data_IF_227911904479
#
_entry.id   IF_227911904479
#
_cell.length_a   1.000
_cell.length_b   1.000
_cell.length_c   1.000
_cell.angle_alpha   90.00
_cell.angle_beta   90.00
_cell.angle_gamma   90.00
#
_symmetry.space_group_name_H-M   'P 1'
#
loop_
_entity.id
_entity.type
_entity.pdbx_description
1 polymer ?
#
# COMPACT_ATOMS: atom_id res chain seq x y z
N UNK A 1 -42.34 -12.16 -60.77
CA UNK A 1 -41.38 -12.09 -60.57
C UNK A 1 -41.04 -12.13 -59.21
N UNK A 2 -40.01 -13.84 -58.95
CA UNK A 2 -38.84 -13.53 -58.32
C UNK A 2 -39.56 -13.47 -56.76
N UNK A 3 -39.04 -14.28 -55.59
CA UNK A 3 -38.01 -15.39 -55.63
C UNK A 3 -38.29 -15.77 -54.04
N UNK A 4 -38.09 -17.25 -54.18
CA UNK A 4 -37.67 -18.30 -53.21
C UNK A 4 -37.57 -18.11 -51.70
N UNK A 5 -37.57 -19.14 -51.01
CA UNK A 5 -36.74 -19.76 -50.15
C UNK A 5 -36.28 -19.26 -48.57
N UNK A 6 -37.02 -19.40 -47.78
CA UNK A 6 -36.13 -19.78 -46.33
C UNK A 6 -36.81 -21.00 -45.18
N UNK A 7 -36.39 -22.11 -45.70
CA UNK A 7 -35.33 -22.68 -44.81
C UNK A 7 -35.59 -23.01 -43.29
N UNK A 8 -35.58 -24.40 -43.02
CA UNK A 8 -35.89 -25.29 -42.05
C UNK A 8 -34.45 -25.50 -41.45
N UNK A 9 -33.89 -24.83 -40.65
CA UNK A 9 -32.88 -25.67 -39.29
C UNK A 9 -32.96 -26.09 -37.92
N UNK A 10 -32.97 -27.39 -37.56
CA UNK A 10 -32.72 -27.73 -36.48
C UNK A 10 -31.33 -27.58 -36.09
N UNK A 11 -31.22 -27.00 -34.85
CA UNK A 11 -29.93 -26.90 -34.00
C UNK A 11 -30.43 -27.73 -32.90
N UNK A 12 -30.34 -28.68 -32.25
CA UNK A 12 -29.67 -29.58 -30.72
C UNK A 12 -28.36 -30.23 -31.22
N UNK A 13 -27.84 -29.44 -30.62
CA UNK A 13 -26.16 -30.41 -30.09
C UNK A 13 -26.30 -29.50 -28.79
N UNK A 14 -26.00 -31.00 -27.94
CA UNK A 14 -25.71 -30.95 -26.32
C UNK A 14 -23.99 -30.82 -26.19
N UNK A 15 -23.61 -29.66 -25.29
CA UNK A 15 -22.74 -29.96 -24.58
C UNK A 15 -22.36 -30.28 -22.96
N UNK A 16 -22.34 -31.29 -22.57
CA UNK A 16 -22.40 -31.63 -21.11
C UNK A 16 -21.60 -31.36 -20.27
N UNK A 17 -21.94 -30.52 -19.34
CA UNK A 17 -21.47 -29.92 -17.87
C UNK A 17 -20.61 -30.59 -17.65
N UNK A 18 -19.10 -30.39 -17.84
CA UNK A 18 -18.12 -30.63 -16.65
C UNK A 18 -17.77 -30.26 -15.43
N UNK A 19 -18.12 -31.04 -14.61
CA UNK A 19 -17.58 -30.19 -13.11
C UNK A 19 -16.04 -29.76 -13.38
N UNK A 20 -16.05 -28.62 -12.91
CA UNK A 20 -14.86 -27.81 -12.54
C UNK A 20 -14.92 -28.66 -11.17
N UNK A 21 -13.81 -29.26 -11.63
CA UNK A 21 -13.15 -29.57 -10.36
C UNK A 21 -12.02 -28.30 -10.10
N UNK A 22 -12.64 -27.12 -9.21
CA UNK A 22 -11.78 -26.72 -8.57
C UNK A 22 -10.64 -27.03 -7.80
N UNK A 23 -9.52 -27.22 -8.64
CA UNK A 23 -8.06 -27.44 -7.92
C UNK A 23 -7.99 -26.32 -6.73
N UNK A 24 -8.59 -27.08 -5.20
CA UNK A 24 -7.96 -25.92 -4.28
C UNK A 24 -6.78 -26.42 -4.52
N UNK A 25 -5.98 -24.79 -5.04
CA UNK A 25 -4.71 -24.41 -4.44
C UNK A 25 -4.18 -24.86 -3.69
N UNK A 26 -3.41 -25.68 -3.27
CA UNK A 26 -2.13 -25.66 -1.96
C UNK A 26 -1.22 -25.16 -2.04
N UNK A 27 -1.77 -23.34 -2.06
CA UNK A 27 -0.92 -23.15 -2.53
C UNK A 27 -0.33 -22.79 -1.01
N UNK A 28 0.77 -23.19 -0.71
CA UNK A 28 1.77 -22.89 0.50
C UNK A 28 1.32 -22.34 1.77
N UNK A 29 0.61 -22.96 2.34
CA UNK A 29 0.77 -23.12 3.83
C UNK A 29 2.01 -22.65 4.91
N UNK A 30 2.76 -22.15 4.08
CA UNK A 30 4.15 -21.93 4.48
C UNK A 30 4.55 -20.24 4.81
N UNK A 31 3.66 -19.98 6.34
CA UNK A 31 3.69 -18.77 7.00
C UNK A 31 4.12 -17.80 6.00
N UNK A 32 3.54 -16.92 5.00
CA UNK A 32 3.26 -15.59 4.74
C UNK A 32 3.21 -14.68 6.24
N UNK A 33 4.15 -14.52 6.86
CA UNK A 33 4.66 -13.67 8.06
C UNK A 33 3.89 -12.32 7.83
N UNK A 34 2.61 -12.03 7.88
CA UNK A 34 2.37 -10.65 7.85
C UNK A 34 1.19 -9.99 8.78
N UNK A 35 1.04 -8.86 9.10
CA UNK A 35 0.48 -8.17 9.93
C UNK A 35 0.01 -6.78 9.29
N UNK A 36 -0.81 -6.07 10.12
CA UNK A 36 -1.89 -5.24 9.71
C UNK A 36 -1.68 -3.60 10.33
N UNK A 37 -1.24 -3.02 9.96
CA UNK A 37 -0.52 -1.27 10.37
C UNK A 37 -2.50 -0.53 10.57
N UNK A 38 -3.28 -1.17 10.63
CA UNK A 38 -4.57 -0.40 10.31
C UNK A 38 -4.94 -0.27 9.09
N UNK A 39 -4.78 0.32 7.88
CA UNK A 39 -3.94 0.73 6.66
C UNK A 39 -4.63 -0.45 5.76
N UNK A 40 -3.37 -1.88 6.04
CA UNK A 40 -3.64 -2.69 5.08
C UNK A 40 -2.69 -3.86 5.60
N UNK A 41 -2.58 -4.91 4.99
CA UNK A 41 -1.53 -5.68 5.11
C UNK A 41 -0.17 -5.67 4.80
N UNK A 42 0.84 -5.94 5.59
CA UNK A 42 1.99 -5.25 5.55
C UNK A 42 3.30 -7.33 5.46
N UNK A 43 4.11 -7.28 4.67
CA UNK A 43 4.46 -8.38 5.08
C UNK A 43 5.86 -8.28 5.96
N UNK A 44 6.44 -9.07 7.07
CA UNK A 44 7.65 -8.88 7.86
C UNK A 44 8.69 -8.49 7.19
N UNK A 45 9.14 -8.11 8.17
CA UNK A 45 10.95 -7.06 7.28
C UNK A 45 10.46 -5.98 6.55
N UNK A 46 9.01 -5.41 6.95
CA UNK A 46 8.83 -3.84 6.49
C UNK A 46 7.95 -3.04 7.47
N UNK A 47 8.25 -2.10 7.74
CA UNK A 47 7.56 -1.28 8.79
C UNK A 47 6.96 -0.10 7.91
N UNK A 48 5.62 0.23 8.93
CA UNK A 48 4.75 1.52 7.54
C UNK A 48 5.05 2.73 8.24
N UNK A 49 5.24 3.79 7.34
CA UNK A 49 5.10 5.49 8.02
C UNK A 49 4.13 5.69 7.73
N UNK A 50 2.87 6.58 8.66
CA UNK A 50 1.82 6.81 7.84
C UNK A 50 1.77 8.06 8.59
N UNK A 51 1.52 9.11 7.49
CA UNK A 51 1.34 10.62 7.90
C UNK A 51 0.05 11.40 7.84
N UNK A 52 0.12 12.61 8.20
CA UNK A 52 -1.35 13.78 8.38
C UNK A 52 -0.32 14.68 7.98
N UNK A 53 -1.15 15.86 8.55
CA UNK A 53 -0.82 17.17 8.32
C UNK A 53 -0.16 17.60 9.77
N UNK A 54 -0.01 16.82 10.63
CA UNK A 54 0.03 17.14 12.07
C UNK A 54 1.04 15.83 12.98
N UNK A 55 1.06 14.81 12.00
CA UNK A 55 1.82 13.55 12.45
C UNK A 55 2.17 12.66 11.95
N UNK A 56 3.05 12.12 12.08
CA UNK A 56 3.92 11.12 12.14
C UNK A 56 3.49 9.50 12.81
N UNK A 57 3.16 8.69 12.49
CA UNK A 57 3.15 7.22 12.82
C UNK A 57 4.06 6.17 12.43
N UNK A 58 4.60 5.79 13.12
CA UNK A 58 5.48 4.74 12.75
C UNK A 58 4.90 3.25 12.95
N UNK A 59 4.82 2.23 12.54
CA UNK A 59 4.40 1.03 13.16
C UNK A 59 5.02 -0.31 12.24
N UNK A 60 5.46 -1.13 13.10
CA UNK A 60 6.09 -2.82 12.89
C UNK A 60 5.35 -3.29 13.19
N UNK A 61 5.75 -4.38 13.15
CA UNK A 61 5.30 -6.10 13.90
C UNK A 61 5.01 -5.92 15.39
N UNK A 62 3.92 -5.34 16.17
CA UNK A 62 3.75 -5.24 17.36
C UNK A 62 4.36 -4.36 17.93
N UNK A 63 4.74 -3.19 17.24
CA UNK A 63 4.64 -1.74 17.70
C UNK A 63 3.99 -0.77 16.97
N UNK A 64 4.07 0.68 17.66
CA UNK A 64 3.69 1.63 17.21
C UNK A 64 4.42 2.97 18.21
N UNK A 65 5.21 3.73 17.04
CA UNK A 65 5.79 5.28 17.64
C UNK A 65 4.82 6.40 16.92
N UNK A 66 4.19 7.21 17.74
CA UNK A 66 3.86 8.42 17.30
C UNK A 66 4.87 10.02 17.60
N UNK A 67 4.91 10.80 16.47
CA UNK A 67 5.57 12.07 16.30
C UNK A 67 4.89 13.22 15.78
N UNK A 68 4.63 14.19 16.42
CA UNK A 68 4.72 15.23 16.17
C UNK A 68 5.38 15.85 14.64
N UNK A 69 4.74 16.76 13.51
CA UNK A 69 5.34 17.06 12.09
C UNK A 69 6.40 18.86 12.84
N UNK A 70 7.68 18.26 12.70
CA UNK A 70 8.27 19.73 12.86
C UNK A 70 8.13 20.11 11.94
N UNK A 71 7.66 21.33 11.82
CA UNK A 71 7.27 22.52 10.77
C UNK A 71 8.51 23.95 10.67
N UNK A 72 9.78 23.39 11.54
CA UNK A 72 10.54 24.40 10.97
C UNK A 72 11.41 24.60 9.44
N UNK A 73 10.67 23.14 8.75
CA UNK A 73 11.13 22.97 6.90
C UNK A 73 12.51 22.43 7.03
N UNK A 74 13.02 21.98 7.96
CA UNK A 74 14.10 21.05 7.81
C UNK A 74 14.36 19.76 8.19
N UNK A 75 15.16 18.77 8.17
CA UNK A 75 15.10 17.59 8.32
C UNK A 75 15.01 17.36 9.93
N UNK A 76 14.12 16.57 10.15
CA UNK A 76 14.16 16.19 11.72
C UNK A 76 14.38 14.65 11.79
N UNK A 77 14.80 13.81 12.80
CA UNK A 77 15.18 12.78 13.10
C UNK A 77 13.93 12.05 14.52
N UNK A 78 13.61 10.96 13.38
CA UNK A 78 12.13 10.15 14.34
C UNK A 78 13.24 9.02 14.79
N UNK A 79 13.77 8.68 16.04
CA UNK A 79 14.52 8.01 16.55
C UNK A 79 13.34 6.66 17.51
N UNK A 80 14.14 5.55 17.64
CA UNK A 80 12.89 4.96 17.10
C UNK A 80 13.15 3.76 17.67
N UNK A 81 12.45 2.46 17.43
CA UNK A 81 12.48 1.11 17.68
C UNK A 81 13.45 0.15 16.38
N UNK A 82 13.28 1.47 15.34
CA UNK A 82 13.91 0.79 13.82
C UNK A 82 15.75 0.72 14.42
N UNK A 83 16.56 -0.02 13.28
CA UNK A 83 18.08 0.00 13.39
C UNK A 83 18.26 1.48 13.23
N UNK A 84 17.95 1.99 12.39
CA UNK A 84 18.43 3.20 11.43
C UNK A 84 17.61 4.23 12.16
N UNK A 85 17.54 5.33 12.00
CA UNK A 85 16.66 6.55 12.43
C UNK A 85 16.26 7.00 11.10
N UNK A 86 15.38 7.14 11.29
CA UNK A 86 14.19 7.44 10.21
C UNK A 86 14.63 9.00 10.67
N UNK A 87 14.57 10.13 8.91
CA UNK A 87 14.21 11.46 8.85
C UNK A 87 13.33 11.55 7.84
N UNK A 88 13.55 12.34 8.55
CA UNK A 88 11.73 13.06 7.74
C UNK A 88 11.64 14.43 7.52
N UNK A 89 11.57 14.62 6.17
CA UNK A 89 11.42 16.20 5.42
C UNK A 89 9.71 16.65 5.61
N UNK A 90 9.54 17.85 6.60
CA UNK A 90 7.65 18.10 6.44
C UNK A 90 7.12 18.74 4.88
N UNK A 91 8.35 19.25 4.25
CA UNK A 91 7.50 19.87 3.01
C UNK A 91 6.37 20.93 3.34
N UNK A 92 5.21 20.64 2.26
CA UNK A 92 4.09 21.44 2.36
C UNK A 92 3.03 20.99 3.32
N UNK A 93 3.68 19.58 4.05
CA UNK A 93 2.20 19.22 5.05
C UNK A 93 2.09 20.29 6.08
N UNK A 94 3.04 21.33 6.22
CA UNK A 94 3.17 22.30 7.36
C UNK A 94 1.88 23.01 7.14
N UNK A 95 1.54 23.54 6.10
CA UNK A 95 1.21 24.17 5.56
C UNK A 95 -0.21 23.81 5.07
N UNK A 96 -0.82 22.39 5.44
CA UNK A 96 -2.15 21.94 5.54
C UNK A 96 -2.76 22.04 4.57
N UNK A 97 -1.61 22.32 3.42
CA UNK A 97 -2.28 22.25 1.75
C UNK A 97 -2.16 20.86 1.20
N UNK A 98 -0.99 20.06 1.08
CA UNK A 98 -0.75 18.69 0.17
C UNK A 98 0.61 18.12 1.02
N UNK A 99 0.95 17.01 0.41
CA UNK A 99 2.04 16.16 0.78
C UNK A 99 3.23 16.84 -0.52
N UNK A 100 3.63 17.93 -1.09
CA UNK A 100 4.53 18.03 -1.59
C UNK A 100 5.80 18.16 -1.28
N UNK A 101 6.90 17.87 -1.23
CA UNK A 101 8.29 18.16 -1.20
C UNK A 101 8.15 17.48 0.35
N UNK A 102 7.59 16.35 0.52
CA UNK A 102 7.38 15.28 1.79
C UNK A 102 8.78 14.26 1.55
N UNK A 103 9.60 14.22 2.00
CA UNK A 103 10.40 13.06 2.04
C UNK A 103 10.73 12.52 3.01
N UNK A 104 10.98 10.99 2.79
CA UNK A 104 11.55 9.97 4.12
C UNK A 104 12.91 9.60 3.89
N UNK A 105 13.74 9.35 4.31
CA UNK A 105 15.07 8.80 4.72
C UNK A 105 15.27 7.70 5.97
N UNK A 106 15.59 6.61 5.37
CA UNK A 106 16.07 5.34 6.09
C UNK A 106 17.31 4.68 5.42
N UNK A 107 18.00 4.04 6.44
CA UNK A 107 19.42 3.63 5.51
C UNK A 107 19.80 4.39 4.67
N UNK A 108 19.98 4.16 3.57
CA UNK A 108 20.03 4.18 2.41
C UNK A 108 18.96 4.30 1.53
N UNK A 109 18.18 4.37 1.89
CA UNK A 109 16.88 4.69 1.04
C UNK A 109 15.84 6.25 1.09
N UNK A 110 15.88 6.86 0.08
CA UNK A 110 15.08 8.58 0.40
C UNK A 110 14.03 8.15 -0.49
N UNK A 111 12.52 8.54 -0.02
CA UNK A 111 11.34 8.24 -0.89
C UNK A 111 11.09 9.93 -1.12
N UNK A 112 10.68 10.49 -2.13
CA UNK A 112 9.85 11.19 -2.46
C UNK A 112 8.13 10.96 -2.48
N UNK A 113 7.53 11.68 -1.17
CA UNK A 113 6.25 10.67 -1.11
C UNK A 113 5.09 10.94 -1.88
N UNK A 114 5.18 11.77 -2.52
CA UNK A 114 3.94 12.37 -3.39
C UNK A 114 4.20 11.39 -4.53
N UNK A 115 5.14 11.07 -4.82
CA UNK A 115 5.55 10.36 -6.45
C UNK A 115 6.12 8.86 -5.66
N UNK A 116 6.55 8.64 -5.17
CA UNK A 116 7.00 7.04 -4.70
C UNK A 116 5.92 6.44 -4.86
N UNK A 117 6.53 5.42 -5.50
CA UNK A 117 4.82 4.39 -5.69
C UNK A 117 4.93 3.51 -4.28
N UNK A 118 5.72 3.32 -3.23
CA UNK A 118 5.57 2.69 -1.86
C UNK A 118 4.87 3.63 -1.10
N UNK A 119 4.70 4.35 -1.52
CA UNK A 119 3.80 5.53 -1.01
C UNK A 119 2.13 5.99 -1.62
N UNK A 120 1.15 5.84 -0.84
CA UNK A 120 -0.04 5.93 -1.23
C UNK A 120 -1.01 6.82 -0.26
N UNK A 121 -2.30 7.29 -1.05
CA UNK A 121 -3.49 7.48 -0.16
C UNK A 121 -4.26 6.29 0.82
N UNK A 122 -4.30 6.98 1.84
CA UNK A 122 -5.19 6.01 2.97
C UNK A 122 -5.94 6.29 3.77
N UNK A 123 -7.20 6.19 4.73
CA UNK A 123 -8.01 6.86 5.51
C UNK A 123 -9.25 7.33 4.99
N UNK A 124 -9.67 7.89 5.84
CA UNK A 124 -10.85 8.99 5.15
C UNK A 124 -10.65 9.42 4.52
N UNK A 125 -11.57 9.61 3.31
CA UNK A 125 -11.41 10.59 1.73
C UNK A 125 -9.94 10.61 1.34
N UNK A 126 -8.93 9.73 1.75
CA UNK A 126 -7.49 9.62 1.29
C UNK A 126 -6.82 10.52 1.83
N UNK A 127 -7.15 11.07 3.32
CA UNK A 127 -6.85 12.24 3.77
C UNK A 127 -5.71 11.79 4.54
N UNK A 128 -4.70 10.71 4.43
CA UNK A 128 -3.41 10.36 5.23
C UNK A 128 -2.71 9.66 3.95
N UNK A 129 -1.21 9.47 4.11
CA UNK A 129 -0.20 9.29 3.09
C UNK A 129 0.09 8.05 3.95
N UNK A 130 0.17 6.74 3.22
CA UNK A 130 1.31 5.60 3.65
C UNK A 130 1.89 5.05 3.07
N UNK A 131 3.60 5.12 3.17
CA UNK A 131 4.41 4.71 3.20
C UNK A 131 5.03 3.35 3.58
N UNK A 132 5.33 1.82 2.63
CA UNK A 132 5.99 0.87 3.10
C UNK A 132 7.41 0.48 2.65
N UNK A 133 8.20 0.41 3.64
CA UNK A 133 9.83 0.32 3.86
C UNK A 133 10.48 -0.83 4.36
N UNK A 134 10.92 -1.32 3.89
CA UNK A 134 11.80 -2.37 4.15
C UNK A 134 12.59 -1.85 5.07
N UNK A 135 12.18 -3.01 6.50
CA UNK A 135 13.35 -3.02 7.65
C UNK A 135 14.41 -3.23 7.25
N UNK A 136 15.80 -2.75 6.97
CA UNK A 136 17.02 -2.83 7.13
C UNK A 136 18.03 -3.06 8.22
N UNK A 137 18.37 -4.19 8.41
CA UNK A 137 19.10 -4.50 9.71
C UNK A 137 20.51 -4.23 9.19
#
# INVERSE_FOLDING_TARGET
MLSKTFFMTLLALGASAAPIEGEVQKDNIGKRCDWNDLHGQISCGYFSVVMSFDDITIRGDGWTQKYNIDCSREWSSLRGQLPWTVEFHPGNACAGTNYDNMWIKYADTTLDIPSDTRCGAVGPNNSLRRCIIADKK
#
